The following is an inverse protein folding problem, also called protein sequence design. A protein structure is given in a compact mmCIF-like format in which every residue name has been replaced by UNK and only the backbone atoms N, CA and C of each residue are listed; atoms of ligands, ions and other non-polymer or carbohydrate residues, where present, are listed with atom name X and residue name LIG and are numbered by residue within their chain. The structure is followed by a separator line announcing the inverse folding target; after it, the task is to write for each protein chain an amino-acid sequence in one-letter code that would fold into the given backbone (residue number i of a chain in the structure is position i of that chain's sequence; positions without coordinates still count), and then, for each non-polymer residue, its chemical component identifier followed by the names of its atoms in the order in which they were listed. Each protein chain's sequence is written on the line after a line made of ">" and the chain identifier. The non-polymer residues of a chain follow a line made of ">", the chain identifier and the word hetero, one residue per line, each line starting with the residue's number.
data_IF_911031816841
#
_entry.id   IF_911031816841
#
_cell.length_a   1.000
_cell.length_b   1.000
_cell.length_c   1.000
_cell.angle_alpha   90.00
_cell.angle_beta   90.00
_cell.angle_gamma   90.00
#
_symmetry.space_group_name_H-M   'P 1'
#
loop_
_entity.id
_entity.type
_entity.pdbx_description
1 polymer ?
#
# COMPACT_ATOMS: atom_id res chain seq x y z
N UNK A 1 26.36 14.88 -10.59
CA UNK A 1 26.79 13.48 -11.38
C UNK A 1 25.52 12.43 -10.62
N UNK A 2 24.70 12.22 -11.26
CA UNK A 2 23.31 11.15 -10.99
C UNK A 2 23.55 10.36 -11.52
N UNK A 3 23.69 9.07 -10.69
CA UNK A 3 23.66 7.54 -11.49
C UNK A 3 22.68 7.17 -12.46
N UNK A 4 22.84 6.86 -13.72
CA UNK A 4 22.11 6.78 -14.42
C UNK A 4 20.58 5.19 -14.06
N UNK A 5 21.15 5.08 -12.39
CA UNK A 5 20.22 3.98 -11.84
C UNK A 5 18.89 4.68 -11.32
N UNK A 6 18.60 6.19 -11.48
CA UNK A 6 17.97 6.68 -10.55
C UNK A 6 17.10 7.60 -11.68
N UNK A 7 16.22 6.85 -12.47
CA UNK A 7 15.19 6.74 -13.54
C UNK A 7 14.24 7.50 -12.23
N UNK A 8 13.65 8.97 -12.63
CA UNK A 8 12.74 9.30 -11.82
C UNK A 8 12.28 10.18 -12.40
N UNK A 9 10.70 9.91 -13.26
CA UNK A 9 10.03 9.98 -14.03
C UNK A 9 8.97 10.67 -13.77
N UNK A 10 8.39 12.37 -13.58
CA UNK A 10 7.33 12.59 -13.11
C UNK A 10 6.44 13.38 -14.18
N UNK A 11 5.35 13.57 -14.26
CA UNK A 11 4.46 14.16 -14.87
C UNK A 11 4.82 16.11 -14.64
N UNK A 12 4.30 16.52 -15.42
CA UNK A 12 4.30 17.85 -15.18
C UNK A 12 3.06 18.62 -14.26
N UNK A 13 2.48 18.46 -14.11
CA UNK A 13 1.10 18.54 -13.17
C UNK A 13 1.11 18.24 -12.19
N UNK A 14 1.95 16.94 -11.72
CA UNK A 14 2.32 16.44 -10.52
C UNK A 14 3.00 17.55 -9.36
N UNK A 15 2.39 17.38 -8.31
CA UNK A 15 2.61 18.47 -6.98
C UNK A 15 3.38 17.39 -6.19
N UNK A 16 4.63 17.95 -6.17
CA UNK A 16 6.02 17.25 -5.22
C UNK A 16 6.15 18.38 -4.14
N UNK A 17 6.13 18.63 -2.83
CA UNK A 17 6.59 19.25 -1.42
C UNK A 17 8.00 19.33 -1.59
N UNK A 18 8.72 20.13 -1.50
CA UNK A 18 10.07 20.53 -1.58
C UNK A 18 10.93 19.72 -0.31
N UNK A 19 10.26 19.21 0.49
CA UNK A 19 10.76 18.19 1.54
C UNK A 19 9.97 16.94 1.65
N UNK A 20 9.64 16.51 0.61
CA UNK A 20 9.67 15.49 -0.01
C UNK A 20 11.27 14.85 -0.75
N UNK A 21 11.69 13.10 -0.04
CA UNK A 21 12.55 13.02 -0.76
C UNK A 21 12.46 11.78 -1.71
N UNK A 22 12.86 11.42 -2.89
CA UNK A 22 12.62 10.43 -3.89
C UNK A 22 13.69 10.04 -4.48
N UNK A 23 13.85 8.43 -3.65
CA UNK A 23 15.07 7.94 -4.84
C UNK A 23 14.02 7.09 -6.02
N UNK A 24 14.82 7.19 -7.06
CA UNK A 24 14.34 6.27 -8.31
C UNK A 24 14.96 4.78 -7.89
N UNK A 25 14.67 4.01 -8.60
CA UNK A 25 13.37 4.33 -9.83
C UNK A 25 12.30 4.73 -9.26
N UNK A 26 11.51 6.19 -9.84
CA UNK A 26 9.96 6.15 -9.36
C UNK A 26 9.39 6.65 -10.78
N UNK A 27 8.32 6.48 -10.85
CA UNK A 27 7.31 6.88 -11.60
C UNK A 27 6.07 7.62 -11.11
N UNK A 28 6.27 8.82 -11.02
CA UNK A 28 4.79 9.93 -10.56
C UNK A 28 4.27 10.35 -11.26
N UNK A 29 2.74 9.66 -11.61
CA UNK A 29 1.77 10.24 -13.07
C UNK A 29 1.20 11.65 -12.77
N UNK A 30 0.48 12.21 -13.45
CA UNK A 30 -0.38 13.08 -13.44
C UNK A 30 -1.44 13.47 -12.91
N UNK A 31 -1.39 14.51 -12.22
CA UNK A 31 -1.99 15.12 -10.83
C UNK A 31 -1.69 14.38 -9.32
N UNK A 32 -0.76 13.54 -9.52
CA UNK A 32 -0.26 12.94 -8.29
C UNK A 32 -0.18 13.79 -7.27
N UNK A 33 0.11 13.72 -5.80
CA UNK A 33 0.40 14.84 -5.06
C UNK A 33 1.33 14.15 -3.85
N UNK A 34 2.49 14.79 -3.82
CA UNK A 34 3.67 13.69 -2.75
C UNK A 34 3.81 15.08 -1.91
N UNK A 35 2.95 14.72 -0.62
CA UNK A 35 3.41 15.82 0.42
C UNK A 35 4.55 16.16 1.14
N UNK A 36 4.43 16.76 2.07
CA UNK A 36 5.53 17.31 2.82
C UNK A 36 6.06 15.94 3.86
N UNK A 37 7.38 15.92 3.56
CA UNK A 37 8.59 14.62 4.65
C UNK A 37 7.69 13.62 4.01
N UNK A 38 7.16 13.33 2.74
CA UNK A 38 6.89 11.87 1.92
C UNK A 38 8.47 11.24 1.84
N UNK A 39 8.52 10.33 1.99
CA UNK A 39 9.92 9.30 1.63
C UNK A 39 9.68 8.34 0.72
N UNK A 40 10.15 8.13 -0.75
CA UNK A 40 9.83 7.26 -1.79
C UNK A 40 11.25 6.55 -1.65
N UNK A 41 11.37 5.47 -1.35
CA UNK A 41 12.70 4.49 -1.15
C UNK A 41 13.04 3.70 -2.65
N UNK A 42 12.23 4.37 -3.62
CA UNK A 42 12.54 3.73 -5.31
C UNK A 42 11.96 2.28 -5.09
N UNK A 43 11.65 1.72 -6.52
CA UNK A 43 10.62 0.99 -7.53
C UNK A 43 9.46 1.58 -6.85
N UNK A 44 8.82 2.54 -7.16
CA UNK A 44 7.56 2.78 -7.31
C UNK A 44 6.86 3.62 -7.88
N UNK A 45 5.34 3.15 -8.35
CA UNK A 45 4.55 3.35 -9.16
C UNK A 45 3.54 4.29 -8.74
N UNK A 46 3.16 5.17 -8.98
CA UNK A 46 2.17 6.08 -8.37
C UNK A 46 1.56 7.13 -9.37
N UNK A 47 0.21 6.10 -9.51
CA UNK A 47 -0.64 6.23 -10.39
C UNK A 47 -1.61 7.81 -10.41
N UNK A 48 -2.03 8.15 -11.91
CA UNK A 48 -2.75 9.45 -12.26
C UNK A 48 -3.67 9.82 -10.48
N UNK A 49 -3.37 11.33 -9.91
CA UNK A 49 -4.33 11.71 -9.12
C UNK A 49 -4.24 11.04 -7.39
N UNK A 50 -3.19 9.99 -7.34
CA UNK A 50 -2.77 9.46 -6.24
C UNK A 50 -2.07 10.44 -4.86
N UNK A 51 -2.82 10.30 -4.09
CA UNK A 51 -1.71 11.12 -2.89
C UNK A 51 -0.48 10.28 -1.80
N UNK A 52 0.62 10.48 -1.99
CA UNK A 52 1.55 9.95 -1.56
C UNK A 52 2.24 11.21 0.23
N UNK A 53 1.04 11.07 1.01
CA UNK A 53 0.76 11.72 1.95
C UNK A 53 1.99 12.46 3.16
N UNK A 54 1.59 13.11 4.00
CA UNK A 54 2.83 13.50 5.00
C UNK A 54 3.53 12.16 5.84
N UNK A 55 5.18 12.15 5.89
CA UNK A 55 5.59 11.26 6.25
C UNK A 55 5.41 9.52 5.92
N UNK A 56 4.78 9.55 4.59
CA UNK A 56 4.73 8.31 4.15
C UNK A 56 5.41 7.90 3.21
N UNK A 57 6.32 6.45 3.98
CA UNK A 57 7.33 5.81 2.79
C UNK A 57 6.18 4.40 1.88
N UNK A 58 6.78 4.97 0.73
CA UNK A 58 7.14 4.32 -0.07
C UNK A 58 7.93 3.01 -0.70
N UNK A 59 8.08 2.07 -1.21
CA UNK A 59 9.31 0.98 -1.42
C UNK A 59 8.46 -0.30 -2.08
N UNK A 60 9.37 -0.54 -2.99
CA UNK A 60 8.59 -1.38 -4.20
C UNK A 60 6.95 -1.42 -4.31
N UNK A 61 6.37 -0.44 -4.80
CA UNK A 61 5.01 -0.20 -4.90
C UNK A 61 4.55 -0.22 -6.05
N UNK A 62 3.28 -0.28 -6.23
CA UNK A 62 2.15 0.06 -7.42
C UNK A 62 1.31 0.73 -6.84
N UNK A 63 0.85 2.23 -6.52
CA UNK A 63 -0.39 2.63 -6.08
C UNK A 63 -1.25 2.77 -7.38
N UNK A 64 -2.31 2.15 -7.88
CA UNK A 64 -2.81 2.77 -9.36
C UNK A 64 -3.70 4.16 -8.65
N UNK A 65 -4.22 4.69 -9.62
CA UNK A 65 -5.37 5.76 -9.97
C UNK A 65 -5.92 5.99 -8.46
N UNK A 66 -5.62 6.97 -8.48
CA UNK A 66 -6.51 7.97 -7.09
C UNK A 66 -6.14 7.04 -5.67
N UNK A 67 -5.09 6.08 -5.58
CA UNK A 67 -5.03 5.53 -4.04
C UNK A 67 -4.38 6.84 -3.50
N UNK A 68 -4.82 7.18 -2.29
CA UNK A 68 -4.22 7.38 -1.20
C UNK A 68 -3.68 6.89 0.26
N UNK A 69 -2.87 7.65 0.08
CA UNK A 69 -1.99 7.30 1.36
C UNK A 69 -1.23 8.31 2.36
N UNK A 70 -2.62 8.90 2.73
CA UNK A 70 -2.21 10.20 3.09
C UNK A 70 -1.54 10.79 4.59
N UNK A 71 -1.39 10.04 5.14
CA UNK A 71 -0.69 9.62 6.50
C UNK A 71 0.13 8.86 7.32
N UNK A 72 1.36 9.30 7.54
CA UNK A 72 2.27 8.42 8.43
C UNK A 72 2.12 6.91 8.08
N UNK A 73 1.68 6.53 6.78
CA UNK A 73 1.54 5.17 6.26
C UNK A 73 3.65 4.38 5.58
N UNK A 74 3.37 3.09 6.11
CA UNK A 74 4.31 2.76 5.38
C UNK A 74 3.76 1.38 4.79
N UNK A 75 3.79 1.96 3.44
CA UNK A 75 3.51 0.73 2.34
C UNK A 75 4.97 0.03 1.23
N UNK A 76 4.87 -1.02 1.42
CA UNK A 76 6.52 -1.78 0.89
C UNK A 76 5.86 -3.29 0.53
N UNK A 77 6.56 -3.80 -0.51
CA UNK A 77 6.23 -4.61 -1.53
C UNK A 77 4.84 -5.57 -1.71
N UNK A 78 3.90 -3.70 -2.04
CA UNK A 78 2.55 -3.68 -2.21
C UNK A 78 1.69 -3.72 -3.23
N UNK A 79 0.85 -3.75 -3.74
CA UNK A 79 0.07 -3.35 -5.09
C UNK A 79 -1.27 -2.87 -4.13
N UNK A 80 -1.71 -1.63 -4.64
CA UNK A 80 -2.84 -0.88 -4.25
C UNK A 80 -4.01 -0.17 -5.22
N UNK A 81 -5.14 -0.88 -5.22
CA UNK A 81 -6.01 -0.76 -6.42
C UNK A 81 -6.93 0.49 -6.39
N UNK A 82 -7.01 0.83 -7.76
CA UNK A 82 -7.83 1.74 -7.91
C UNK A 82 -8.50 2.48 -6.57
N UNK A 83 -8.80 3.91 -6.37
CA UNK A 83 -9.17 4.32 -5.48
C UNK A 83 -8.95 3.79 -3.79
N UNK A 84 -8.10 3.06 -3.25
CA UNK A 84 -7.41 2.02 -2.21
C UNK A 84 -7.36 3.34 -1.53
N UNK A 85 -8.04 3.25 -0.06
CA UNK A 85 -7.04 4.02 0.79
C UNK A 85 -7.06 3.58 2.37
N UNK A 86 -5.24 4.06 2.43
CA UNK A 86 -4.98 4.12 3.74
C UNK A 86 -5.02 4.67 5.13
N UNK A 87 -6.08 4.62 6.05
CA UNK A 87 -5.81 5.76 6.84
C UNK A 87 -5.05 5.74 7.26
N UNK A 88 -4.88 6.86 8.54
CA UNK A 88 -3.39 7.85 9.33
C UNK A 88 -2.99 6.59 10.16
N UNK A 89 -1.18 5.97 9.99
CA UNK A 89 -0.51 5.43 10.33
C UNK A 89 -0.97 3.64 10.09
N UNK A 90 -1.50 3.36 9.72
CA UNK A 90 -1.78 2.53 8.85
C UNK A 90 -0.71 1.88 7.71
N UNK A 91 -0.19 -0.18 8.05
CA UNK A 91 0.96 0.20 7.32
C UNK A 91 0.68 -1.58 7.09
N UNK A 92 1.53 -1.67 5.67
CA UNK A 92 1.90 -2.79 5.03
C UNK A 92 2.87 -3.51 5.78
N UNK A 93 2.67 -4.54 6.45
CA UNK A 93 4.07 -5.47 6.72
C UNK A 93 4.31 -6.30 6.03
N UNK A 94 5.70 -6.09 5.55
CA UNK A 94 6.16 -7.23 4.36
C UNK A 94 7.12 -7.89 4.58
N UNK A 95 7.53 -8.13 5.95
CA UNK A 95 8.25 -9.09 6.29
C UNK A 95 7.73 -10.09 7.76
N UNK A 96 7.95 -11.49 7.59
CA UNK A 96 7.66 -12.45 8.71
C UNK A 96 8.75 -12.18 9.70
N UNK A 97 8.22 -12.21 11.10
CA UNK A 97 9.20 -12.38 12.17
C UNK A 97 9.66 -13.34 12.26
N UNK A 98 9.80 -14.12 11.69
CA UNK A 98 10.57 -15.85 11.65
C UNK A 98 10.99 -15.43 10.09
N UNK A 99 11.36 -14.58 9.46
CA UNK A 99 12.13 -14.31 8.28
C UNK A 99 11.98 -15.54 7.16
N UNK A 100 11.08 -16.97 7.13
CA UNK A 100 10.71 -17.13 6.37
C UNK A 100 9.91 -16.73 5.23
N UNK A 101 9.79 -17.23 3.78
CA UNK A 101 8.91 -16.81 2.72
C UNK A 101 7.58 -16.99 3.15
N UNK A 102 7.12 -15.96 2.46
CA UNK A 102 5.48 -15.25 2.59
C UNK A 102 5.03 -16.42 2.03
N UNK A 103 3.37 -16.88 2.87
CA UNK A 103 2.71 -17.39 1.98
C UNK A 103 1.32 -16.73 1.98
N UNK A 104 0.64 -16.43 0.62
CA UNK A 104 -0.58 -16.06 1.08
C UNK A 104 -1.42 -17.06 1.69
N UNK A 105 -2.83 -16.71 2.32
CA UNK A 105 -3.71 -18.08 2.79
C UNK A 105 -4.94 -17.56 2.43
N UNK A 106 -5.63 -18.32 2.03
CA UNK A 106 -7.17 -18.61 1.51
C UNK A 106 -7.70 -19.37 2.00
N UNK A 107 -8.14 -19.21 3.02
CA UNK A 107 -8.91 -20.49 4.13
C UNK A 107 -7.79 -22.13 3.96
N UNK A 108 -8.17 -22.65 3.72
CA UNK A 108 -7.13 -23.80 3.63
C UNK A 108 -6.40 -24.13 2.33
N UNK A 109 -6.43 -22.92 1.23
CA UNK A 109 -5.73 -22.92 0.31
C UNK A 109 -4.66 -21.99 0.81
N UNK A 110 -3.10 -22.53 0.02
CA UNK A 110 -2.34 -21.70 0.34
C UNK A 110 -0.82 -21.38 -0.86
N UNK A 111 -0.73 -20.20 -0.99
CA UNK A 111 -0.19 -19.87 -2.32
C UNK A 111 1.01 -19.69 -1.85
N UNK A 112 2.35 -20.03 -2.38
CA UNK A 112 4.13 -19.62 -2.23
C UNK A 112 4.50 -18.87 -2.61
N UNK A 113 4.78 -17.84 -2.23
CA UNK A 113 5.34 -16.98 -2.89
C UNK A 113 6.70 -16.68 -3.26
N UNK A 114 7.16 -17.61 -2.74
CA UNK A 114 8.71 -17.81 -2.86
C UNK A 114 9.59 -16.29 -2.59
N UNK A 115 8.87 -15.48 -1.92
CA UNK A 115 9.50 -14.10 -1.32
C UNK A 115 9.75 -13.92 -0.14
N UNK A 116 10.92 -13.30 0.50
CA UNK A 116 11.06 -13.01 2.01
C UNK A 116 10.23 -11.74 2.34
N UNK A 117 9.86 -10.76 0.67
CA UNK A 117 9.36 -9.89 1.65
C UNK A 117 7.98 -9.62 0.07
N UNK A 118 7.03 -9.15 0.71
CA UNK A 118 5.52 -9.32 0.43
C UNK A 118 4.87 -8.61 1.37
N UNK A 119 4.07 -7.76 0.96
CA UNK A 119 3.14 -6.82 2.12
C UNK A 119 1.75 -7.15 1.66
N UNK A 120 0.92 -6.38 1.23
CA UNK A 120 -0.30 -6.45 0.79
C UNK A 120 -0.69 -6.35 -0.56
N UNK A 121 -2.11 -7.18 -0.60
CA UNK A 121 -2.65 -6.23 -2.40
C UNK A 121 -3.67 -6.19 -1.91
N UNK A 122 -4.41 -4.86 -2.15
CA UNK A 122 -5.65 -4.21 -2.01
C UNK A 122 -6.50 -3.84 -3.25
N UNK A 123 -7.48 -4.36 -3.21
CA UNK A 123 -8.89 -4.37 -4.71
C UNK A 123 -8.97 -2.97 -4.55
N UNK A 124 -9.97 -2.81 -5.75
CA UNK A 124 -10.06 -1.25 -5.62
C UNK A 124 -11.29 -0.87 -4.78
N UNK A 125 -11.07 0.68 -4.10
CA UNK A 125 -12.45 0.68 -3.32
C UNK A 125 -11.97 0.49 -1.89
N UNK A 126 -10.78 -0.23 -2.08
CA UNK A 126 -10.61 -0.79 -0.33
C UNK A 126 -10.48 0.13 0.40
N UNK A 127 -10.95 0.16 1.73
CA UNK A 127 -10.89 1.24 3.36
C UNK A 127 -10.44 0.40 4.24
N UNK A 128 -9.14 0.88 4.38
CA UNK A 128 -7.73 0.68 5.43
C UNK A 128 -8.13 1.34 7.07
N UNK A 129 -8.58 1.30 7.68
CA UNK A 129 -9.49 2.31 8.96
C UNK A 129 -7.74 2.42 9.83
N UNK A 130 -7.57 3.54 10.18
CA UNK A 130 -6.48 4.19 10.72
C UNK A 130 -5.84 3.05 11.68
N UNK A 131 -4.05 3.24 11.76
CA UNK A 131 -3.50 2.46 12.75
C UNK A 131 -3.40 0.72 12.40
N UNK A 132 -4.45 0.61 11.17
CA UNK A 132 -4.37 -0.79 10.93
C UNK A 132 -2.84 -1.87 10.59
N UNK A 133 -2.71 -2.92 10.73
CA UNK A 133 -1.75 -3.65 10.35
C UNK A 133 -1.65 -4.82 9.26
N UNK A 134 -1.70 -4.39 7.93
CA UNK A 134 -1.99 -5.36 7.16
C UNK A 134 -0.71 -6.66 7.18
N UNK A 135 -0.75 -8.02 7.63
CA UNK A 135 -0.16 -8.29 7.60
C UNK A 135 0.81 -9.08 5.85
N UNK A 136 2.39 -9.53 6.31
CA UNK A 136 2.82 -10.09 4.65
C UNK A 136 2.00 -11.41 4.11
N UNK A 137 1.76 -10.90 3.18
CA UNK A 137 0.34 -12.24 2.10
C UNK A 137 -0.94 -11.81 2.56
N UNK A 138 -1.75 -10.26 3.47
CA UNK A 138 -2.63 -10.20 3.43
C UNK A 138 -3.23 -10.01 2.06
N UNK A 139 -4.30 -10.54 1.60
CA UNK A 139 -5.08 -9.34 0.35
C UNK A 139 -6.77 -9.28 0.51
N UNK A 140 -6.63 -8.35 -0.09
CA UNK A 140 -7.89 -7.24 0.51
C UNK A 140 -9.22 -7.36 -1.12
N UNK A 141 -10.02 -7.80 -1.28
CA UNK A 141 -10.65 -7.69 -2.00
C UNK A 141 -11.16 -6.32 -2.54
N UNK A 142 -12.14 -6.26 -3.45
CA UNK A 142 -12.47 -4.54 -3.91
C UNK A 142 -13.99 -4.69 -3.10
N UNK A 143 -14.17 -3.13 -2.75
CA UNK A 143 -14.94 -3.06 -1.69
C UNK A 143 -15.24 -3.39 -0.54
N UNK A 144 -13.98 -3.26 0.52
CA UNK A 144 -14.10 -4.18 1.34
C UNK A 144 -13.63 -2.50 2.75
N UNK A 145 -14.13 -2.99 3.64
CA UNK A 145 -13.63 -2.10 4.49
C UNK A 145 -13.04 -2.95 5.76
N UNK A 146 -11.83 -2.18 6.04
CA UNK A 146 -11.13 -2.40 7.25
C UNK A 146 -11.15 -1.93 8.85
N UNK A 147 -11.78 -2.16 9.65
CA UNK A 147 -12.03 -0.84 10.55
C UNK A 147 -10.34 -0.61 11.42
N UNK A 148 -10.54 0.20 12.14
CA UNK A 148 -8.88 0.99 12.60
C UNK A 148 -8.52 0.03 13.88
N UNK A 149 -7.44 0.28 13.97
CA UNK A 149 -6.55 -0.73 14.75
C UNK A 149 -7.04 -2.25 14.18
N UNK A 150 -7.22 -2.68 13.06
CA UNK A 150 -7.18 -4.28 12.86
C UNK A 150 -5.95 -4.97 12.76
N UNK A 151 -5.50 -6.20 12.85
CA UNK A 151 -4.42 -6.81 12.50
C UNK A 151 -5.13 -7.64 11.57
N UNK A 152 -4.78 -7.35 9.94
CA UNK A 152 -5.17 -7.99 9.30
C UNK A 152 -4.23 -9.61 8.91
N UNK A 153 -4.64 -10.54 8.32
CA UNK A 153 -4.21 -11.69 8.17
C UNK A 153 -5.04 -12.42 7.07
N UNK A 154 -4.21 -12.42 5.66
CA UNK A 154 -5.12 -13.76 5.24
C UNK A 154 -5.78 -13.02 3.56
N UNK A 155 -6.60 -13.78 2.85
CA UNK A 155 -7.38 -12.83 2.31
C UNK A 155 -8.83 -12.48 2.72
N UNK A 156 -9.17 -11.33 2.44
CA UNK A 156 -10.57 -11.09 2.79
C UNK A 156 -11.49 -10.71 2.10
N UNK A 157 -12.72 -11.72 1.69
CA UNK A 157 -13.32 -11.50 0.78
C UNK A 157 -13.88 -9.71 -0.09
N UNK A 158 -13.91 -9.58 -1.59
CA UNK A 158 -14.59 -8.76 -1.64
C UNK A 158 -16.06 -8.52 -1.45
N UNK A 159 -16.81 -7.01 -1.24
CA UNK A 159 -17.71 -6.24 -0.71
C UNK A 159 -17.61 -6.45 1.14
N UNK A 160 -16.76 -6.73 1.86
CA UNK A 160 -16.65 -7.45 3.38
C UNK A 160 -16.43 -6.21 4.29
N UNK A 161 -16.82 -6.52 5.48
CA UNK A 161 -16.50 -5.60 7.10
C UNK A 161 -15.65 -6.57 7.56
N UNK A 162 -14.46 -5.87 7.89
CA UNK A 162 -13.41 -6.53 9.18
C UNK A 162 -13.36 -5.69 10.29
N UNK A 163 -14.28 -6.58 11.56
CA UNK A 163 -14.34 -6.01 12.27
C UNK A 163 -13.89 -6.45 13.15
N UNK A 164 -12.63 -7.66 13.76
CA UNK A 164 -11.78 -7.81 14.22
C UNK A 164 -11.37 -9.30 13.76
N UNK A 165 -10.16 -9.95 13.88
CA UNK A 165 -9.55 -11.43 13.30
C UNK A 165 -10.79 -12.01 13.83
N UNK A 166 -11.70 -12.60 12.54
CA UNK A 166 -12.34 -13.58 12.72
C UNK A 166 -14.26 -13.24 13.07
N UNK A 167 -14.09 -11.65 12.73
CA UNK A 167 -15.51 -11.50 12.61
C UNK A 167 -15.31 -10.52 11.29
N UNK A 168 -15.93 -11.26 10.17
CA UNK A 168 -16.00 -10.74 8.91
C UNK A 168 -18.16 -11.05 8.65
N UNK A 169 -18.36 -9.52 8.21
CA UNK A 169 -19.78 -9.40 7.65
C UNK A 169 -19.56 -8.33 6.31
N UNK A 170 -20.91 -8.84 5.10
CA UNK A 170 -20.76 -8.46 4.22
C UNK A 170 -21.28 -6.95 4.17
N UNK A 171 -21.08 -6.33 3.35
CA UNK A 171 -20.99 -5.22 3.15
C UNK A 171 -22.50 -4.99 2.54
N UNK A 172 -23.53 -3.82 2.61
CA UNK A 172 -24.51 -3.96 2.24
C UNK A 172 -24.53 -2.99 0.99
#
# INVERSE_FOLDING_TARGET
>A
VGSEMCIRDRANNATVAPSAFINGPAIIDEEAEVRHCAFIRGNAIVGKGAVVGNSTELKNVILFNKVQVPHYNYVGDSILGFKAHMGAGSITSNVKSDKTLVVVKNGEEKMETGLKKFGAMLGDHVEVGCNSVLNPGTVIGPDTNIYPTSCVRGCIPAGSIYKKQGEIAKKY
#
